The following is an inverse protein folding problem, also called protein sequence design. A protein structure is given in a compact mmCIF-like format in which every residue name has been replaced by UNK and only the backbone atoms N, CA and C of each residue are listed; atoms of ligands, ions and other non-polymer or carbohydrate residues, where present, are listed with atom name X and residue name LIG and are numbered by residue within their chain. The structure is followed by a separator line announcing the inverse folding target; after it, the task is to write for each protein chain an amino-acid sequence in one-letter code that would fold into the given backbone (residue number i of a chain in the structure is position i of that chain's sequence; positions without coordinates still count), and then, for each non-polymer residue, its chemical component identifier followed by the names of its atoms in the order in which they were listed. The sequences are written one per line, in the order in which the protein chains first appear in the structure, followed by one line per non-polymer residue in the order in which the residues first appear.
data_IF_947601869147
#
_entry.id   IF_947601869147
#
_cell.length_a   1.000
_cell.length_b   1.000
_cell.length_c   1.000
_cell.angle_alpha   90.00
_cell.angle_beta   90.00
_cell.angle_gamma   90.00
#
_symmetry.space_group_name_H-M   'P 1'
#
loop_
_entity.id
_entity.type
_entity.pdbx_description
1 polymer ?
#
# COMPACT_ATOMS: atom_id res chain seq x y z
N UNK A 1 45.21 -51.49 12.38
CA UNK A 1 44.43 -50.70 11.79
C UNK A 1 43.16 -50.38 11.49
N UNK A 2 42.03 -49.93 12.21
CA UNK A 2 41.27 -49.84 12.05
C UNK A 2 40.36 -48.34 12.15
N UNK A 3 40.15 -47.68 11.20
CA UNK A 3 40.18 -46.65 11.44
C UNK A 3 38.70 -46.04 11.69
N UNK A 4 38.12 -45.39 13.21
CA UNK A 4 36.85 -45.01 14.00
C UNK A 4 37.19 -44.08 12.50
N UNK A 5 35.52 -44.48 11.27
CA UNK A 5 34.83 -43.05 11.19
C UNK A 5 33.47 -42.52 12.18
N UNK A 6 33.71 -41.20 12.29
CA UNK A 6 33.31 -40.94 13.61
C UNK A 6 31.45 -39.77 12.32
N UNK A 7 30.90 -41.11 12.23
CA UNK A 7 29.78 -40.53 11.37
C UNK A 7 29.74 -39.10 12.21
N UNK A 8 29.23 -37.87 11.63
CA UNK A 8 29.11 -36.71 11.91
C UNK A 8 27.32 -36.88 11.43
N UNK A 9 26.73 -36.73 12.33
CA UNK A 9 25.07 -36.74 12.20
C UNK A 9 24.58 -35.17 11.99
N UNK A 10 24.38 -35.25 10.75
CA UNK A 10 23.66 -33.85 10.22
C UNK A 10 22.59 -33.31 10.90
N UNK A 11 22.78 -32.29 12.20
CA UNK A 11 22.25 -31.55 12.72
C UNK A 11 21.20 -30.90 11.54
N UNK A 12 20.07 -31.54 11.28
CA UNK A 12 19.14 -30.98 10.72
C UNK A 12 18.17 -29.88 11.49
N UNK A 13 18.43 -28.83 10.84
CA UNK A 13 17.93 -27.73 11.23
C UNK A 13 16.15 -27.90 11.46
N UNK A 14 15.43 -27.66 12.78
CA UNK A 14 14.20 -27.96 12.55
C UNK A 14 13.13 -26.41 11.60
N UNK A 15 12.94 -26.92 10.51
CA UNK A 15 12.19 -26.07 9.87
C UNK A 15 11.13 -24.98 10.56
N UNK A 16 11.55 -24.10 11.12
CA UNK A 16 10.62 -22.99 11.60
C UNK A 16 9.47 -22.58 10.89
N UNK A 17 8.13 -23.86 11.33
CA UNK A 17 6.86 -23.60 10.66
C UNK A 17 6.54 -22.86 11.49
N UNK A 18 6.41 -21.66 11.03
CA UNK A 18 5.14 -20.67 11.88
C UNK A 18 3.95 -21.26 11.44
N UNK A 19 2.76 -21.50 12.78
CA UNK A 19 1.54 -21.97 12.53
C UNK A 19 0.77 -21.10 11.51
N UNK A 20 -0.27 -21.89 10.90
CA UNK A 20 -1.26 -21.27 9.75
C UNK A 20 -1.92 -20.00 10.37
N UNK A 21 -1.44 -18.90 10.44
CA UNK A 21 -2.85 -18.05 10.64
C UNK A 21 -4.10 -18.19 9.69
N UNK A 22 -4.79 -18.72 9.85
CA UNK A 22 -6.21 -18.84 9.45
C UNK A 22 -7.11 -17.40 9.72
N UNK A 23 -6.39 -16.36 9.41
CA UNK A 23 -7.09 -15.05 9.43
C UNK A 23 -8.01 -15.10 7.93
N UNK A 24 -9.11 -15.33 7.53
CA UNK A 24 -10.23 -15.62 6.35
C UNK A 24 -9.49 -17.14 5.69
N UNK A 25 -10.36 -17.82 6.68
CA UNK A 25 -10.71 -19.10 6.13
C UNK A 25 -11.24 -19.25 4.76
N UNK A 26 -11.06 -19.91 3.88
CA UNK A 26 -11.71 -19.63 2.20
C UNK A 26 -12.90 -20.58 2.79
N UNK A 27 -13.83 -19.46 2.08
CA UNK A 27 -15.42 -19.82 2.41
C UNK A 27 -15.97 -21.15 1.14
N UNK A 28 -16.99 -21.27 2.00
CA UNK A 28 -17.95 -22.66 1.19
C UNK A 28 -17.71 -23.07 -0.31
N UNK A 29 -16.98 -24.31 -0.56
CA UNK A 29 -16.86 -23.73 -2.46
C UNK A 29 -18.32 -24.54 -2.56
N UNK A 30 -18.89 -23.37 -3.17
CA UNK A 30 -20.13 -23.63 -3.93
C UNK A 30 -19.84 -23.50 -5.15
N UNK A 31 -20.87 -24.07 -5.89
CA UNK A 31 -20.63 -23.59 -7.51
C UNK A 31 -22.09 -23.15 -7.69
N UNK A 32 -22.08 -21.69 -8.57
CA UNK A 32 -23.47 -21.13 -8.57
C UNK A 32 -23.79 -21.57 -9.67
N UNK A 33 -24.98 -22.35 -10.00
CA UNK A 33 -25.46 -23.23 -11.08
C UNK A 33 -25.46 -24.39 -11.42
N UNK A 34 -25.71 -25.17 -12.82
CA UNK A 34 -25.39 -26.33 -13.50
C UNK A 34 -24.20 -25.95 -14.13
N UNK A 35 -24.24 -26.89 -14.56
CA UNK A 35 -22.94 -27.56 -15.73
C UNK A 35 -23.85 -27.07 -17.21
N UNK A 36 -25.04 -26.54 -17.35
CA UNK A 36 -25.70 -26.18 -18.49
C UNK A 36 -25.71 -25.16 -18.00
N UNK A 37 -25.79 -24.01 -16.92
CA UNK A 37 -26.22 -22.77 -16.78
C UNK A 37 -25.36 -22.06 -17.46
N UNK A 38 -25.31 -21.03 -17.96
CA UNK A 38 -24.12 -20.26 -18.76
C UNK A 38 -24.08 -19.14 -17.87
N UNK A 39 -22.45 -19.00 -17.77
CA UNK A 39 -22.09 -17.95 -16.81
C UNK A 39 -22.26 -16.27 -16.89
N UNK A 40 -22.85 -15.83 -15.79
CA UNK A 40 -23.42 -14.58 -16.06
C UNK A 40 -22.42 -13.33 -16.59
N UNK A 41 -22.49 -12.83 -17.77
CA UNK A 41 -21.21 -12.32 -17.91
C UNK A 41 -21.72 -11.09 -17.43
N UNK A 42 -20.36 -10.07 -16.86
CA UNK A 42 -20.92 -9.10 -16.05
C UNK A 42 -20.90 -7.55 -17.15
N UNK A 43 -22.07 -6.42 -17.29
CA UNK A 43 -21.91 -6.10 -18.06
C UNK A 43 -20.72 -5.05 -17.96
N UNK A 44 -20.13 -4.90 -19.65
CA UNK A 44 -18.61 -4.01 -20.19
C UNK A 44 -18.96 -2.60 -19.39
N UNK A 45 -18.34 -2.35 -18.20
CA UNK A 45 -18.46 -0.93 -17.93
C UNK A 45 -16.38 -0.51 -18.12
N UNK A 46 -16.50 0.83 -18.90
CA UNK A 46 -15.17 1.20 -19.36
C UNK A 46 -14.33 1.99 -18.32
N UNK A 47 -15.12 2.47 -16.79
CA UNK A 47 -14.80 2.78 -15.63
C UNK A 47 -14.01 1.82 -14.71
N UNK A 48 -14.08 0.59 -15.14
CA UNK A 48 -13.66 -0.25 -14.68
C UNK A 48 -12.02 -0.81 -14.76
N UNK A 49 -12.14 -0.41 -16.17
CA UNK A 49 -10.77 -0.96 -17.34
C UNK A 49 -10.28 0.17 -17.50
N UNK A 50 -10.80 0.39 -19.35
CA UNK A 50 -9.84 1.51 -19.65
C UNK A 50 -9.66 2.67 -19.15
N UNK A 51 -10.48 3.38 -18.84
CA UNK A 51 -10.61 4.63 -17.67
C UNK A 51 -9.68 4.98 -17.20
N UNK A 52 -9.85 3.52 -15.53
CA UNK A 52 -8.99 4.01 -14.69
C UNK A 52 -7.39 3.68 -15.26
N UNK A 53 -6.95 2.54 -16.14
CA UNK A 53 -5.62 2.62 -16.30
C UNK A 53 -5.21 3.44 -17.31
N UNK A 54 -5.73 3.97 -17.44
CA UNK A 54 -5.60 5.63 -18.35
C UNK A 54 -5.37 7.03 -17.52
N UNK A 55 -6.17 6.81 -16.33
CA UNK A 55 -6.03 7.97 -15.84
C UNK A 55 -4.67 7.22 -15.16
N UNK A 56 -4.84 6.49 -14.11
CA UNK A 56 -3.66 6.19 -13.66
C UNK A 56 -1.89 6.43 -14.41
N UNK A 57 -2.16 5.94 -15.37
CA UNK A 57 -0.46 6.42 -15.96
C UNK A 57 -0.66 7.43 -16.59
N UNK A 58 -1.18 8.85 -16.73
CA UNK A 58 -1.44 9.53 -16.92
C UNK A 58 -1.07 10.80 -15.92
N UNK A 59 -1.77 10.22 -15.08
CA UNK A 59 -1.17 10.60 -13.26
C UNK A 59 0.06 10.20 -13.49
N UNK A 60 0.24 9.11 -13.29
CA UNK A 60 2.23 8.81 -13.26
C UNK A 60 2.97 9.63 -13.77
N UNK A 61 2.91 9.98 -15.52
CA UNK A 61 3.32 10.29 -16.01
C UNK A 61 3.61 12.16 -15.57
N UNK A 62 2.19 12.62 -15.22
CA UNK A 62 2.38 13.97 -14.60
C UNK A 62 2.86 14.65 -13.11
N UNK A 63 3.15 13.48 -12.46
CA UNK A 63 3.87 13.12 -10.95
C UNK A 63 5.59 13.64 -11.45
N UNK A 64 6.16 12.60 -12.51
CA UNK A 64 7.15 12.41 -12.63
C UNK A 64 8.46 13.81 -12.57
N UNK A 65 7.59 15.09 -13.69
CA UNK A 65 8.21 16.36 -13.31
C UNK A 65 7.63 17.51 -11.90
N UNK A 66 6.42 16.60 -11.41
CA UNK A 66 5.77 17.41 -10.39
C UNK A 66 6.55 16.85 -9.02
N UNK A 67 7.16 15.23 -8.86
CA UNK A 67 8.57 14.92 -8.08
C UNK A 67 10.21 16.03 -7.86
N UNK A 68 10.35 16.43 -9.35
CA UNK A 68 11.33 16.94 -9.37
C UNK A 68 11.28 18.94 -8.86
N UNK A 69 9.80 19.46 -8.86
CA UNK A 69 9.62 20.46 -9.19
C UNK A 69 9.97 21.24 -7.54
N UNK A 70 9.68 20.25 -6.32
CA UNK A 70 10.02 20.47 -5.53
C UNK A 70 11.82 20.80 -4.84
N UNK A 71 12.42 20.03 -5.99
CA UNK A 71 14.00 20.41 -5.64
C UNK A 71 14.69 21.32 -6.19
N UNK A 72 13.60 22.27 -7.51
CA UNK A 72 14.07 23.37 -8.10
C UNK A 72 13.07 25.05 -7.61
N UNK A 73 11.86 24.66 -7.28
CA UNK A 73 10.98 25.60 -6.74
C UNK A 73 10.04 25.20 -5.02
N UNK A 74 9.85 24.38 -5.00
CA UNK A 74 9.55 24.25 -3.60
C UNK A 74 7.85 23.89 -3.58
N UNK A 75 7.54 22.91 -2.95
CA UNK A 75 6.04 22.25 -2.96
C UNK A 75 4.68 21.88 -3.79
N UNK A 76 4.77 21.15 -4.44
CA UNK A 76 3.40 20.82 -5.06
C UNK A 76 2.93 19.28 -4.90
N UNK A 77 1.96 19.16 -4.24
CA UNK A 77 1.27 18.06 -3.91
C UNK A 77 0.58 16.61 -4.55
N UNK A 78 0.99 15.70 -4.44
CA UNK A 78 0.64 14.28 -5.89
C UNK A 78 -0.59 13.86 -4.58
N UNK A 79 -1.31 13.56 -5.47
CA UNK A 79 -3.14 12.47 -4.99
C UNK A 79 -2.84 11.63 -5.12
N UNK A 80 -2.26 10.24 -4.63
CA UNK A 80 -2.40 8.78 -4.95
C UNK A 80 -3.96 8.22 -5.03
N UNK A 81 -3.65 7.06 -6.62
CA UNK A 81 -4.12 6.30 -6.93
C UNK A 81 -3.73 4.80 -6.71
N UNK A 82 -2.41 4.97 -5.99
CA UNK A 82 -1.65 3.39 -5.46
C UNK A 82 -2.58 2.86 -4.46
N UNK A 83 -3.65 3.56 -3.48
CA UNK A 83 -4.15 2.87 -2.78
C UNK A 83 -5.36 2.17 -2.35
N UNK A 84 -6.06 2.55 -4.24
CA UNK A 84 -7.28 1.64 -4.03
C UNK A 84 -7.26 0.56 -5.08
N UNK A 85 -6.27 -0.32 -5.52
CA UNK A 85 -5.52 -1.31 -6.02
C UNK A 85 -4.97 -2.26 -4.32
N UNK A 86 -4.49 -1.53 -3.61
CA UNK A 86 -4.45 -2.54 -2.17
C UNK A 86 -5.05 -2.94 -1.32
N UNK A 87 -6.31 -2.15 -1.49
CA UNK A 87 -7.54 -2.94 -0.66
C UNK A 87 -8.56 -3.52 -1.37
N UNK A 88 -8.25 -3.77 -2.88
CA UNK A 88 -9.03 -4.53 -3.64
C UNK A 88 -8.58 -5.82 -3.87
N UNK A 89 -7.28 -6.03 -3.51
CA UNK A 89 -6.62 -7.35 -3.89
C UNK A 89 -6.60 -8.13 -2.59
N UNK A 90 -6.48 -7.54 -1.53
CA UNK A 90 -6.80 -7.87 -0.21
C UNK A 90 -8.25 -8.10 0.70
N UNK A 91 -9.09 -7.33 0.40
CA UNK A 91 -10.55 -7.27 0.75
C UNK A 91 -11.64 -7.26 -0.32
N UNK A 92 -11.63 -8.92 -0.95
CA UNK A 92 -12.61 -9.26 -2.07
C UNK A 92 -13.79 -8.86 -1.64
N UNK A 93 -15.04 -8.65 -2.38
CA UNK A 93 -16.04 -7.90 -2.13
C UNK A 93 -17.17 -8.92 -1.99
N UNK A 94 -16.86 -10.41 -3.14
CA UNK A 94 -17.51 -11.54 -2.69
C UNK A 94 -17.61 -12.43 -1.27
N UNK A 95 -16.51 -11.84 -0.70
CA UNK A 95 -16.29 -12.79 0.72
C UNK A 95 -16.61 -11.96 1.63
N UNK A 96 -16.46 -10.68 1.46
CA UNK A 96 -16.05 -10.05 2.71
C UNK A 96 -16.93 -8.61 2.42
N UNK A 97 -18.19 -8.37 2.21
CA UNK A 97 -18.69 -7.06 1.22
C UNK A 97 -18.71 -6.18 2.75
N UNK A 98 -19.13 -6.35 3.75
CA UNK A 98 -18.68 -5.23 4.49
C UNK A 98 -17.82 -4.48 5.44
N UNK A 99 -16.45 -5.79 4.88
CA UNK A 99 -15.11 -5.26 5.58
C UNK A 99 -14.97 -4.25 4.18
N UNK A 100 -15.10 -4.63 3.30
CA UNK A 100 -15.04 -3.99 1.98
C UNK A 100 -15.45 -2.14 1.59
N UNK A 101 -16.66 -2.49 2.28
CA UNK A 101 -17.24 -1.12 2.21
C UNK A 101 -16.58 -0.61 3.33
N UNK A 102 -16.45 -0.92 4.18
CA UNK A 102 -15.68 -0.30 5.76
C UNK A 102 -14.76 0.15 4.85
N UNK A 103 -13.77 -0.34 4.26
CA UNK A 103 -12.52 0.11 4.05
C UNK A 103 -12.34 0.98 2.39
N UNK A 104 -13.50 0.91 1.95
CA UNK A 104 -13.96 2.06 0.94
C UNK A 104 -14.19 3.51 1.67
N UNK A 105 -15.18 3.15 2.39
CA UNK A 105 -15.13 4.64 2.94
C UNK A 105 -14.07 5.19 3.92
N UNK A 106 -13.73 4.55 4.55
CA UNK A 106 -11.90 4.82 5.28
C UNK A 106 -11.14 5.72 4.24
N UNK A 107 -11.01 4.72 3.19
CA UNK A 107 -9.81 5.69 2.46
C UNK A 107 -10.46 6.54 1.87
N UNK A 108 -11.77 6.53 1.09
CA UNK A 108 -12.36 8.14 0.97
C UNK A 108 -12.12 9.21 1.52
N UNK A 109 -12.65 8.97 3.53
CA UNK A 109 -12.73 9.79 4.25
C UNK A 109 -11.13 10.31 4.24
N UNK A 110 -10.02 9.28 4.68
CA UNK A 110 -8.58 9.66 4.83
C UNK A 110 -7.81 10.48 3.87
N UNK A 111 -8.61 10.25 2.22
CA UNK A 111 -7.98 10.91 1.28
C UNK A 111 -8.55 12.72 1.27
N UNK A 112 -9.39 12.91 2.03
CA UNK A 112 -10.09 14.02 2.21
C UNK A 112 -9.65 14.93 3.03
N UNK A 113 -9.07 13.89 4.36
CA UNK A 113 -8.72 14.64 5.99
C UNK A 113 -7.43 14.78 5.42
N UNK A 114 -6.15 14.47 4.41
CA UNK A 114 -5.59 14.26 3.95
C UNK A 114 -4.89 15.30 3.74
N UNK A 115 -6.11 15.92 2.27
CA UNK A 115 -5.83 17.06 1.30
C UNK A 115 -6.21 18.14 2.39
N UNK A 116 -6.89 18.29 3.25
CA UNK A 116 -7.24 19.12 4.10
C UNK A 116 -6.40 20.08 5.17
N UNK A 117 -5.46 18.58 5.96
CA UNK A 117 -4.33 18.58 6.51
C UNK A 117 -3.25 19.32 5.60
N UNK A 118 -3.03 18.71 4.54
CA UNK A 118 -2.14 19.16 4.11
C UNK A 118 -2.25 20.73 3.57
N UNK A 119 -3.64 21.38 3.12
CA UNK A 119 -4.10 22.86 2.93
C UNK A 119 -3.05 23.52 4.24
N UNK A 120 -4.12 22.93 5.48
CA UNK A 120 -3.81 23.55 6.97
C UNK A 120 -2.14 23.73 7.29
N UNK A 121 -1.25 22.54 6.48
CA UNK A 121 -0.33 22.65 7.15
C UNK A 121 0.75 23.46 6.14
N UNK A 122 0.39 23.69 4.40
CA UNK A 122 1.24 24.83 3.90
C UNK A 122 0.40 26.15 4.26
N UNK A 123 -0.51 26.11 4.69
CA UNK A 123 -0.93 27.83 5.06
C UNK A 123 -1.07 28.27 6.47
N UNK A 124 -1.03 27.66 7.23
CA UNK A 124 -0.73 27.58 8.79
C UNK A 124 0.40 27.10 9.45
N UNK A 125 1.45 26.44 9.11
CA UNK A 125 2.47 25.79 9.85
C UNK A 125 3.85 26.26 8.75
N UNK A 126 4.69 25.47 9.10
CA UNK A 126 6.15 25.93 8.26
C UNK A 126 5.94 25.11 6.51
N UNK A 127 5.14 24.36 6.31
CA UNK A 127 4.83 23.94 5.08
C UNK A 127 5.71 22.03 5.19
N UNK A 128 5.37 21.54 4.18
CA UNK A 128 6.06 19.76 4.11
C UNK A 128 7.12 20.33 3.54
N UNK A 129 7.95 21.17 2.54
CA UNK A 129 9.15 20.75 2.17
C UNK A 129 10.42 21.30 2.98
N UNK A 130 9.69 22.38 3.99
CA UNK A 130 10.61 23.31 5.27
C UNK A 130 10.20 21.84 6.17
N UNK A 131 9.59 21.39 6.49
CA UNK A 131 9.55 20.70 7.59
C UNK A 131 10.26 19.27 6.93
N UNK A 132 10.39 18.52 5.94
CA UNK A 132 11.43 17.73 5.67
C UNK A 132 12.39 18.34 5.79
N UNK A 133 13.31 19.12 5.68
CA UNK A 133 14.62 19.85 5.52
C UNK A 133 14.59 19.94 7.02
N UNK A 134 13.90 20.23 7.77
CA UNK A 134 14.19 20.36 9.21
C UNK A 134 14.53 18.69 10.02
N UNK A 135 13.81 17.97 9.71
CA UNK A 135 13.66 16.71 10.25
C UNK A 135 15.21 15.88 9.50
N UNK A 136 15.58 16.36 8.62
CA UNK A 136 17.03 16.06 8.05
C UNK A 136 17.77 16.28 8.34
N UNK A 137 17.65 17.77 9.16
CA UNK A 137 19.46 18.49 9.42
C UNK A 137 19.19 18.30 11.41
N UNK A 138 17.84 17.68 11.87
CA UNK A 138 17.92 17.47 13.48
C UNK A 138 18.77 16.98 13.83
N UNK A 139 19.28 15.89 13.34
CA UNK A 139 20.48 15.09 13.86
C UNK A 139 21.91 15.83 14.39
N UNK A 140 22.25 16.61 13.42
CA UNK A 140 23.20 17.62 13.21
C UNK A 140 23.29 18.79 14.32
N UNK A 141 22.26 19.45 14.10
CA UNK A 141 21.74 20.49 15.04
C UNK A 141 22.00 19.83 16.60
N UNK A 142 21.28 18.95 16.71
CA UNK A 142 21.54 18.28 18.40
C UNK A 142 22.92 17.83 18.54
N UNK A 143 23.74 17.26 17.83
CA UNK A 143 25.21 17.11 17.96
C UNK A 143 25.79 18.48 18.34
N UNK A 144 25.22 19.75 17.36
CA UNK A 144 25.97 20.95 17.99
C UNK A 144 25.69 21.75 19.29
N UNK A 145 24.34 21.59 19.61
CA UNK A 145 23.69 21.94 20.96
C UNK A 145 24.38 21.04 21.95
N UNK A 146 24.99 19.73 21.99
CA UNK A 146 25.32 19.24 23.05
C UNK A 146 26.50 18.86 23.29
N UNK A 147 27.59 19.83 22.31
CA UNK A 147 28.88 20.84 22.78
C UNK A 147 29.29 22.11 22.96
N UNK A 148 28.00 22.61 23.23
CA UNK A 148 27.91 23.74 23.75
C UNK A 148 28.01 23.70 25.35
#
# INVERSE_FOLDING_TARGET
MASSVLAKTGRCAAFSTSPPQRIMPPGPQVIEGTVNDPVAVPKPSPFHGSYHWTFERALSVALVPLTLAPFAAGSINAATDAHRSCVTDYFSTRKHPRLRKFFDWVLNITTVLVAVAMYEFETNDVGLTEAIKRIWTAGRRSADEAKA
#
